data_IF_388704073631
#
_entry.id   IF_388704073631
#
_cell.length_a   1.000
_cell.length_b   1.000
_cell.length_c   1.000
_cell.angle_alpha   90.00
_cell.angle_beta   90.00
_cell.angle_gamma   90.00
#
_symmetry.space_group_name_H-M   'P 1'
#
loop_
_entity.id
_entity.type
_entity.pdbx_description
1 polymer ?
#
# COMPACT_ATOMS: atom_id res chain seq x y z
N UNK A 1 3.36 -38.29 -12.87
CA UNK A 1 4.43 -37.95 -11.81
C UNK A 1 3.38 -36.03 -11.13
N UNK A 2 2.44 -36.20 -10.84
CA UNK A 2 1.04 -34.28 -10.62
C UNK A 2 2.08 -34.41 -9.58
N UNK A 3 2.66 -33.28 -9.68
CA UNK A 3 3.03 -32.20 -8.58
C UNK A 3 1.67 -31.29 -8.27
N UNK A 4 1.22 -32.39 -7.24
CA UNK A 4 0.39 -31.82 -6.30
C UNK A 4 0.34 -30.42 -5.35
N UNK A 5 0.15 -29.58 -6.54
CA UNK A 5 0.05 -27.72 -6.10
C UNK A 5 -0.72 -27.65 -4.87
N UNK A 6 -0.25 -27.64 -3.65
CA UNK A 6 -0.37 -27.40 -2.63
C UNK A 6 -1.28 -26.20 -2.32
N UNK A 7 -2.50 -26.07 -1.84
CA UNK A 7 -3.47 -25.30 -1.98
C UNK A 7 -2.39 -23.91 -1.17
N UNK A 8 -2.51 -22.68 -1.67
CA UNK A 8 -1.66 -21.64 -1.22
C UNK A 8 -2.81 -20.94 0.17
N UNK A 9 -2.37 -21.56 1.08
CA UNK A 9 -2.56 -20.61 2.74
C UNK A 9 -2.56 -19.44 2.88
N UNK A 10 -3.56 -17.98 2.44
CA UNK A 10 -3.82 -17.26 3.26
C UNK A 10 -4.53 -16.73 4.32
N UNK A 11 -3.45 -16.11 5.01
CA UNK A 11 -3.76 -15.34 6.12
C UNK A 11 -4.07 -13.98 6.31
N UNK A 12 -4.51 -13.32 7.35
CA UNK A 12 -4.42 -11.97 7.50
C UNK A 12 -3.53 -11.81 9.07
N UNK A 13 -2.90 -10.83 8.33
CA UNK A 13 -2.33 -10.28 9.69
C UNK A 13 -3.09 -10.29 11.02
N UNK A 14 -2.58 -10.66 12.47
CA UNK A 14 -2.64 -10.49 13.30
C UNK A 14 -2.27 -9.64 14.67
N UNK A 15 -3.13 -9.19 15.85
CA UNK A 15 -2.41 -8.43 16.78
C UNK A 15 -0.80 -8.76 16.99
N UNK A 16 0.21 -7.48 17.23
CA UNK A 16 1.39 -7.76 17.43
C UNK A 16 1.92 -7.87 15.89
N UNK A 17 2.22 -8.34 14.96
CA UNK A 17 2.39 -8.85 13.95
C UNK A 17 3.20 -7.43 12.55
N UNK A 18 2.42 -6.45 13.00
CA UNK A 18 3.36 -5.16 12.50
C UNK A 18 4.41 -5.37 12.06
N UNK A 19 5.00 -5.27 13.24
CA UNK A 19 6.67 -5.26 13.31
C UNK A 19 6.67 -6.10 12.22
N UNK A 20 6.82 -7.60 11.92
CA UNK A 20 7.18 -8.23 10.82
C UNK A 20 6.74 -7.96 9.53
N UNK A 21 5.47 -7.71 9.38
CA UNK A 21 4.70 -7.24 8.34
C UNK A 21 5.71 -6.13 7.76
N UNK A 22 6.04 -4.74 8.44
CA UNK A 22 6.90 -3.90 7.93
C UNK A 22 8.08 -3.86 7.82
N UNK A 23 9.18 -5.05 8.41
CA UNK A 23 10.31 -5.80 8.20
C UNK A 23 10.43 -6.17 7.14
N UNK A 24 9.14 -7.34 6.48
CA UNK A 24 9.38 -7.96 5.47
C UNK A 24 9.20 -7.08 4.43
N UNK A 25 8.33 -6.09 4.61
CA UNK A 25 7.47 -4.67 2.97
C UNK A 25 8.94 -4.06 2.69
N UNK A 26 9.67 -3.46 4.06
CA UNK A 26 10.63 -2.73 4.10
C UNK A 26 11.98 -3.57 3.20
N UNK A 27 12.20 -5.29 3.65
CA UNK A 27 12.94 -5.65 2.82
C UNK A 27 12.41 -6.26 1.08
N UNK A 28 11.82 -6.29 0.84
CA UNK A 28 10.86 -6.38 -0.53
C UNK A 28 11.13 -5.24 -1.58
N UNK A 29 10.74 -4.01 -0.73
CA UNK A 29 10.98 -2.49 -1.45
C UNK A 29 12.63 -2.27 -1.37
N UNK A 30 13.32 -2.47 -0.71
CA UNK A 30 14.81 -1.94 -0.89
C UNK A 30 14.95 -2.36 -1.90
N UNK A 31 14.74 -3.50 -2.32
CA UNK A 31 15.30 -4.34 -3.30
C UNK A 31 15.54 -4.13 -4.69
N UNK A 32 14.45 -2.85 -4.74
CA UNK A 32 13.83 -2.44 -6.17
C UNK A 32 14.56 -0.90 -5.81
N UNK A 33 14.64 -0.18 -4.83
CA UNK A 33 14.82 1.27 -5.06
C UNK A 33 15.65 1.49 -3.98
N UNK A 34 15.43 3.31 -3.41
CA UNK A 34 16.35 3.11 -2.37
C UNK A 34 15.54 2.66 -0.61
N UNK A 35 16.19 2.65 0.12
CA UNK A 35 16.12 1.95 1.63
C UNK A 35 14.74 2.49 1.68
N UNK A 36 13.70 1.36 1.92
CA UNK A 36 12.44 1.81 2.77
C UNK A 36 12.48 1.66 3.77
N UNK A 37 11.70 2.63 4.42
CA UNK A 37 11.20 2.17 5.85
C UNK A 37 9.61 3.04 5.86
N UNK A 38 8.76 1.53 5.85
CA UNK A 38 7.32 2.43 5.40
C UNK A 38 6.62 3.12 6.68
N UNK A 39 7.13 2.73 8.64
CA UNK A 39 6.60 3.26 9.50
C UNK A 39 6.78 5.12 8.85
N UNK A 40 8.33 5.28 8.42
CA UNK A 40 8.51 6.41 8.65
C UNK A 40 7.89 7.64 6.88
N UNK A 41 7.64 6.57 6.02
CA UNK A 41 6.94 7.33 4.95
C UNK A 41 5.31 7.50 5.26
N UNK A 42 5.12 6.35 6.29
CA UNK A 42 3.06 6.43 6.09
C UNK A 42 3.08 6.30 7.30
N UNK A 43 3.37 7.46 8.30
CA UNK A 43 2.92 7.13 10.18
C UNK A 43 1.51 6.83 10.55
N UNK A 44 1.01 7.89 9.79
CA UNK A 44 -0.03 7.52 9.69
C UNK A 44 -1.34 6.16 9.39
N UNK A 45 -0.21 5.50 8.76
CA UNK A 45 -1.10 3.90 8.42
C UNK A 45 -0.30 3.10 9.46
N UNK A 46 0.83 3.26 9.50
CA UNK A 46 2.06 2.27 9.93
C UNK A 46 2.67 2.75 11.71
N UNK A 47 2.10 3.85 12.04
CA UNK A 47 2.36 4.48 13.51
C UNK A 47 2.18 2.87 14.46
N UNK A 48 2.90 3.82 15.54
CA UNK A 48 2.44 2.90 16.72
C UNK A 48 1.20 2.76 17.03
N UNK A 49 0.31 1.37 17.02
CA UNK A 49 -0.70 1.41 17.84
C UNK A 49 -1.71 1.70 16.32
N UNK A 50 -1.45 1.87 15.21
CA UNK A 50 -2.33 1.76 13.53
C UNK A 50 -3.48 0.37 13.82
N UNK A 51 -2.90 -0.26 14.91
CA UNK A 51 -4.40 -1.72 14.33
C UNK A 51 -4.00 -2.21 12.67
N UNK A 52 -3.00 -1.60 11.73
CA UNK A 52 -3.21 -1.65 10.45
C UNK A 52 -3.13 -3.51 10.07
N UNK A 53 -2.14 -3.97 10.78
CA UNK A 53 -1.58 -5.54 10.48
C UNK A 53 -3.12 -6.78 9.84
N UNK A 54 -4.16 -6.52 10.23
CA UNK A 54 -4.95 -7.25 10.06
C UNK A 54 -5.90 -6.53 8.77
N UNK A 55 -5.12 -5.27 8.05
CA UNK A 55 -5.34 -5.40 6.55
C UNK A 55 -4.58 -6.04 5.86
N UNK A 56 -3.39 -6.63 5.99
CA UNK A 56 -2.77 -7.31 5.34
C UNK A 56 -2.95 -8.92 5.30
N UNK A 57 -3.29 -9.12 3.90
CA UNK A 57 -2.98 -10.63 3.86
C UNK A 57 -1.75 -11.59 3.20
N UNK A 58 -1.63 -12.22 3.66
CA UNK A 58 -0.26 -13.11 4.37
C UNK A 58 -0.64 -14.19 3.62
N UNK A 59 0.88 -14.87 2.50
CA UNK A 59 1.67 -16.21 2.84
C UNK A 59 2.58 -16.17 3.12
N UNK A 60 2.68 -17.36 4.32
CA UNK A 60 3.69 -18.18 4.71
C UNK A 60 4.29 -19.56 4.37
N UNK A 61 5.27 -19.30 4.33
CA UNK A 61 6.21 -20.89 4.26
C UNK A 61 7.18 -20.78 5.16
N UNK A 62 6.97 -22.04 6.20
CA UNK A 62 7.53 -22.13 7.11
C UNK A 62 8.02 -21.05 8.12
N UNK A 63 6.25 -20.75 8.57
CA UNK A 63 6.21 -19.32 9.46
C UNK A 63 6.99 -18.17 8.98
N UNK A 64 7.32 -18.02 7.86
CA UNK A 64 7.92 -16.79 7.03
C UNK A 64 7.08 -16.28 6.48
N UNK A 65 6.42 -14.59 6.30
CA UNK A 65 6.30 -14.33 5.35
C UNK A 65 6.85 -14.52 4.13
N UNK A 66 6.07 -14.52 2.85
CA UNK A 66 6.59 -14.51 1.71
C UNK A 66 5.87 -13.80 0.51
N UNK A 67 4.50 -13.43 0.73
CA UNK A 67 3.86 -12.52 0.25
C UNK A 67 3.47 -12.04 0.40
N UNK A 68 2.71 -10.93 0.22
CA UNK A 68 1.86 -10.02 1.38
C UNK A 68 1.04 -8.70 -0.08
N UNK A 69 -0.40 -8.55 0.72
CA UNK A 69 -1.10 -7.68 -0.12
C UNK A 69 -1.60 -6.73 0.77
N UNK A 70 -1.68 -5.22 1.14
CA UNK A 70 -2.50 -4.92 2.29
C UNK A 70 -3.54 -4.44 1.46
N UNK A 71 -4.69 -4.25 1.93
CA UNK A 71 -5.86 -3.72 1.79
C UNK A 71 -6.56 -2.71 2.54
N UNK A 72 -6.00 -1.16 2.73
CA UNK A 72 -6.50 -0.51 3.75
C UNK A 72 -7.48 0.12 3.60
N UNK A 73 -9.01 -0.08 4.38
CA UNK A 73 -9.86 0.73 4.30
C UNK A 73 -10.08 1.78 4.28
N UNK A 74 -10.43 2.88 3.18
CA UNK A 74 -10.81 4.23 3.51
C UNK A 74 -12.36 4.83 3.20
N UNK A 75 -12.46 5.68 3.30
CA UNK A 75 -13.71 6.27 3.36
C UNK A 75 -13.31 7.37 2.24
N UNK A 76 -13.89 7.64 1.37
CA UNK A 76 -14.17 8.77 0.34
C UNK A 76 -15.22 9.53 0.40
N UNK A 77 -15.29 10.74 0.13
CA UNK A 77 -16.64 11.71 0.20
C UNK A 77 -16.73 11.91 -1.25
N UNK A 78 -17.84 11.93 -2.09
CA UNK A 78 -18.01 11.78 -3.43
C UNK A 78 -19.58 12.44 -3.66
N UNK A 79 -19.52 13.13 -4.07
CA UNK A 79 -20.44 14.23 -4.40
C UNK A 79 -21.65 14.28 -2.76
N UNK A 80 -20.89 14.66 -1.37
CA UNK A 80 -21.46 14.80 -0.46
C UNK A 80 -21.80 13.48 0.44
N UNK A 81 -21.56 12.69 -0.09
CA UNK A 81 -21.82 11.28 0.16
C UNK A 81 -20.77 10.64 0.52
N UNK A 82 -20.59 9.85 1.81
CA UNK A 82 -19.43 8.80 2.17
C UNK A 82 -19.28 7.43 0.98
N UNK A 83 -18.33 7.26 0.57
CA UNK A 83 -18.29 5.81 -0.34
C UNK A 83 -17.24 5.03 0.29
N UNK A 84 -17.46 3.77 0.61
CA UNK A 84 -16.41 2.71 1.10
C UNK A 84 -15.64 2.31 0.28
N UNK A 85 -14.46 2.78 0.36
CA UNK A 85 -13.04 2.50 -0.86
C UNK A 85 -11.94 1.21 0.29
N UNK A 86 -11.41 1.07 -0.65
CA UNK A 86 -9.80 0.44 -0.01
C UNK A 86 -8.85 0.85 -1.31
N UNK A 87 -7.70 0.82 -0.64
CA UNK A 87 -6.46 1.27 -0.81
C UNK A 87 -5.53 -0.30 -0.97
N UNK A 88 -5.24 -0.48 -2.16
CA UNK A 88 -4.56 -1.44 -2.30
C UNK A 88 -2.67 -0.88 -2.27
N UNK A 89 -1.77 -1.53 -1.15
CA UNK A 89 -0.65 -1.19 -0.95
C UNK A 89 0.63 -2.38 -0.62
N UNK A 90 1.85 -1.90 -0.22
CA UNK A 90 2.39 -2.65 0.16
C UNK A 90 2.51 -4.40 -0.77
N UNK A 91 2.34 -4.41 -1.84
CA UNK A 91 1.63 -6.00 -2.80
C UNK A 91 3.53 -6.25 -2.98
N UNK A 92 3.65 -7.40 -2.12
CA UNK A 92 4.82 -7.69 -2.38
C UNK A 92 5.14 -9.46 -1.90
N UNK A 93 6.30 -9.81 -2.92
CA UNK A 93 6.60 -11.24 -2.93
C UNK A 93 8.03 -11.30 -2.78
N UNK A 94 8.73 -12.14 -1.93
CA UNK A 94 9.74 -12.41 -1.12
C UNK A 94 10.33 -12.75 -2.80
N UNK A 95 12.33 -12.53 -3.22
CA UNK A 95 12.48 -12.80 -4.36
C UNK A 95 12.89 -13.93 -4.59
N UNK A 96 12.81 -15.21 -3.95
CA UNK A 96 12.74 -16.25 -4.12
C UNK A 96 11.47 -17.55 -3.56
N UNK A 97 10.41 -16.36 -3.57
CA UNK A 97 9.46 -16.91 -3.80
C UNK A 97 8.04 -16.34 -5.03
N UNK A 98 9.30 -15.69 -5.91
CA UNK A 98 8.82 -15.28 -7.41
C UNK A 98 8.13 -16.67 -8.12
N UNK A 99 7.25 -16.28 -8.87
CA UNK A 99 6.96 -17.87 -9.75
C UNK A 99 5.63 -18.06 -9.36
N UNK A 100 5.56 -18.41 -7.95
CA UNK A 100 4.73 -19.30 -7.18
C UNK A 100 3.11 -19.27 -7.27
N UNK A 101 3.04 -17.92 -7.57
CA UNK A 101 1.25 -17.57 -7.87
C UNK A 101 0.85 -16.48 -6.69
N UNK A 102 1.70 -16.39 -5.57
CA UNK A 102 0.86 -15.82 -4.50
C UNK A 102 0.40 -14.61 -4.66
N UNK A 103 0.93 -13.52 -5.60
CA UNK A 103 0.38 -12.02 -5.67
C UNK A 103 -0.72 -12.66 -6.20
N UNK A 104 -1.05 -13.32 -7.47
CA UNK A 104 -2.27 -13.40 -7.93
C UNK A 104 -3.18 -14.12 -6.85
N UNK A 105 -2.95 -14.63 -6.25
CA UNK A 105 -4.06 -15.84 -5.33
C UNK A 105 -4.36 -14.32 -3.86
N UNK A 106 -3.16 -13.81 -3.37
CA UNK A 106 -3.36 -12.63 -2.43
C UNK A 106 -4.73 -11.73 -2.81
N UNK A 107 -4.17 -11.47 -4.28
CA UNK A 107 -4.92 -10.24 -5.05
C UNK A 107 -6.49 -10.95 -5.41
N UNK A 108 -6.24 -11.62 -5.45
CA UNK A 108 -8.33 -12.35 -5.77
C UNK A 108 -8.74 -12.65 -4.87
N UNK A 109 -8.28 -13.05 -3.54
CA UNK A 109 -8.63 -13.11 -1.91
C UNK A 109 -9.22 -11.84 -1.55
N UNK A 110 -8.24 -10.54 -1.66
CA UNK A 110 -8.75 -9.30 -0.99
C UNK A 110 -9.39 -8.63 -1.92
N UNK A 111 -9.69 -8.81 -3.47
CA UNK A 111 -10.80 -8.21 -4.02
C UNK A 111 -12.47 -8.90 -3.97
N UNK A 112 -12.35 -10.36 -3.81
CA UNK A 112 -12.95 -11.13 -3.38
C UNK A 112 -14.04 -10.88 -1.89
N UNK A 113 -12.97 -10.73 -1.01
CA UNK A 113 -13.64 -9.95 0.55
C UNK A 113 -13.85 -8.66 0.33
N UNK A 114 -13.34 -7.82 -0.09
CA UNK A 114 -13.75 -6.11 -0.33
C UNK A 114 -14.85 -6.04 -1.47
N UNK A 115 -15.19 -6.78 -2.07
CA UNK A 115 -16.63 -7.45 -2.79
C UNK A 115 -17.71 -7.79 -1.32
N UNK A 116 -17.65 -8.54 -0.92
CA UNK A 116 -18.61 -9.29 0.34
C UNK A 116 -18.56 -8.39 1.03
N UNK A 117 -17.57 -7.03 1.33
CA UNK A 117 -18.04 -6.53 2.97
C UNK A 117 -18.29 -5.33 2.25
N UNK A 118 -18.97 -5.02 0.85
CA UNK A 118 -19.14 -3.76 0.31
C UNK A 118 -18.94 -2.92 0.07
N UNK A 119 -17.46 -2.90 -0.23
CA UNK A 119 -16.98 -1.69 -0.69
C UNK A 119 -17.48 -1.40 -1.89
N UNK A 120 -17.04 -0.53 -2.25
CA UNK A 120 -17.52 0.15 -3.58
C UNK A 120 -17.26 0.45 -4.62
N UNK A 121 -15.57 0.39 -4.16
CA UNK A 121 -14.49 0.16 -5.42
C UNK A 121 -12.86 0.26 -4.05
N UNK A 122 -11.98 -0.35 -5.56
CA UNK A 122 -10.56 -0.26 -4.78
C UNK A 122 -9.60 0.78 -5.51
N UNK A 123 -8.56 1.07 -5.12
CA UNK A 123 -7.50 1.60 -5.95
C UNK A 123 -6.00 1.69 -5.37
N UNK A 124 -5.03 1.55 -6.44
CA UNK A 124 -3.75 1.69 -6.21
C UNK A 124 -2.95 2.48 -6.82
N UNK A 125 -1.98 2.74 -6.61
CA UNK A 125 -0.48 3.19 -7.46
C UNK A 125 0.49 2.37 -7.71
N UNK A 126 0.31 2.15 -8.81
CA UNK A 126 1.25 0.94 -9.84
C UNK A 126 0.91 0.87 -11.19
N UNK A 127 2.03 -0.45 -11.57
CA UNK A 127 1.98 -0.49 -13.00
C UNK A 127 0.46 -1.11 -13.52
N UNK A 128 -0.12 -0.51 -14.37
CA UNK A 128 -1.42 -0.57 -15.23
C UNK A 128 -1.11 -2.54 -15.67
N UNK A 129 -0.15 -2.83 -16.49
CA UNK A 129 -0.07 -4.04 -16.62
C UNK A 129 -0.05 -5.42 -15.57
N UNK A 130 0.53 -4.48 -14.39
CA UNK A 130 0.34 -5.80 -13.17
C UNK A 130 -0.82 -5.67 -12.68
N UNK A 131 -2.25 -4.68 -12.67
CA UNK A 131 -3.18 -4.74 -12.39
C UNK A 131 -4.76 -4.79 -13.11
N UNK A 132 -4.55 -4.25 -14.64
CA UNK A 132 -5.28 -4.80 -15.08
C UNK A 132 -6.21 -5.93 -15.28
N UNK A 133 -5.26 -7.34 -14.88
CA UNK A 133 -5.97 -8.27 -14.63
C UNK A 133 -6.88 -8.91 -13.71
N UNK A 134 -6.78 -8.03 -12.60
CA UNK A 134 -7.45 -7.79 -11.43
C UNK A 134 -8.60 -7.24 -11.43
N UNK A 135 -9.10 -6.30 -12.47
CA UNK A 135 -10.35 -5.48 -12.88
C UNK A 135 -9.76 -3.94 -12.63
N UNK A 136 -8.60 -3.64 -12.56
CA UNK A 136 -8.00 -1.91 -12.41
C UNK A 136 -7.90 -2.03 -13.32
N UNK A 137 -8.61 -0.43 -13.60
CA UNK A 137 -8.10 0.32 -14.86
C UNK A 137 -7.55 2.40 -14.54
N UNK A 138 -6.79 2.39 -15.22
CA UNK A 138 -6.18 3.21 -15.47
C UNK A 138 -7.52 4.35 -15.06
N UNK A 139 -7.34 5.42 -13.94
CA UNK A 139 -7.97 6.84 -13.65
C UNK A 139 -7.53 7.39 -12.97
N UNK A 140 -8.60 9.06 -13.45
CA UNK A 140 -8.17 10.18 -12.97
C UNK A 140 -6.71 10.90 -13.37
N UNK A 141 -6.80 12.10 -12.81
CA UNK A 141 -5.64 12.48 -13.35
C UNK A 141 -4.35 12.66 -11.61
N UNK A 142 -2.69 12.75 -12.03
CA UNK A 142 -2.01 14.04 -11.24
C UNK A 142 -1.34 14.79 -11.48
N UNK A 143 -1.52 15.80 -10.87
CA UNK A 143 -0.93 17.33 -10.94
C UNK A 143 -0.09 17.37 -9.84
N UNK A 144 0.87 17.13 -10.44
CA UNK A 144 2.23 17.61 -9.36
C UNK A 144 2.61 18.67 -9.65
N UNK A 145 3.33 19.31 -8.46
CA UNK A 145 3.91 21.09 -8.26
C UNK A 145 4.99 20.71 -7.84
N UNK A 146 6.24 20.89 -8.28
CA UNK A 146 7.55 21.31 -7.46
C UNK A 146 7.75 22.69 -7.70
N UNK A 147 7.60 23.27 -6.41
CA UNK A 147 8.21 24.28 -5.99
C UNK A 147 9.62 24.52 -5.24
N UNK A 148 10.86 25.37 -5.97
CA UNK A 148 12.02 25.28 -5.58
C UNK A 148 12.08 26.76 -4.74
N UNK A 149 13.31 26.85 -3.36
CA UNK A 149 14.02 28.31 -2.99
C UNK A 149 14.19 28.75 -4.07
N UNK A 150 14.74 28.46 -5.43
CA UNK A 150 14.98 29.18 -6.77
C UNK A 150 13.96 30.07 -7.25
N UNK A 151 12.71 28.69 -7.83
CA UNK A 151 11.48 29.13 -8.40
C UNK A 151 10.97 30.42 -7.56
N UNK A 152 11.10 30.09 -6.54
CA UNK A 152 10.56 31.39 -5.04
C UNK A 152 11.21 32.45 -5.42
N UNK A 153 12.32 32.39 -5.19
CA UNK A 153 13.32 33.58 -5.47
C UNK A 153 13.03 34.20 -6.73
N UNK A 154 13.73 33.69 -7.86
CA UNK A 154 13.12 34.30 -8.79
C UNK A 154 11.49 35.04 -9.12
N UNK A 155 10.74 33.97 -9.05
CA UNK A 155 9.15 34.79 -8.97
C UNK A 155 8.69 35.82 -8.38
N UNK A 156 9.37 35.82 -6.40
CA UNK A 156 9.22 36.95 -5.72
C UNK A 156 10.24 37.39 -5.03
N UNK A 157 11.05 38.27 -6.09
CA UNK A 157 12.29 38.73 -5.26
C UNK A 157 12.03 39.59 -4.31
N UNK A 158 12.47 39.53 -2.88
CA UNK A 158 12.19 40.07 -1.66
C UNK A 158 11.23 39.69 -0.94
N UNK A 159 10.88 37.86 -1.57
CA UNK A 159 9.69 37.23 -0.83
C UNK A 159 10.60 36.83 1.17
N UNK A 160 10.42 37.28 2.10
CA UNK A 160 11.16 37.11 3.42
C UNK A 160 9.81 36.14 4.38
N UNK A 161 10.02 35.21 4.58
CA UNK A 161 9.28 34.16 5.74
C UNK A 161 9.50 34.46 6.56
N UNK A 162 10.03 36.01 7.10
CA UNK A 162 9.56 36.27 8.63
C UNK A 162 7.97 36.54 8.69
N UNK A 163 7.57 35.97 10.07
CA UNK A 163 6.16 36.18 10.51
C UNK A 163 5.19 35.10 9.85
N UNK A 164 5.85 34.06 9.10
CA UNK A 164 5.30 32.84 8.98
C UNK A 164 5.77 31.54 10.12
N UNK A 165 4.52 30.87 10.28
CA UNK A 165 4.65 29.67 11.23
C UNK A 165 4.27 28.38 10.86
N UNK A 166 5.13 27.23 11.03
CA UNK A 166 4.78 25.80 10.65
C UNK A 166 4.64 25.74 11.34
N UNK A 167 3.23 24.46 11.68
CA UNK A 167 2.94 23.68 12.50
C UNK A 167 2.20 22.09 12.01
N UNK A 168 2.67 21.55 12.37
CA UNK A 168 2.16 20.03 12.19
C UNK A 168 0.50 19.93 12.19
N UNK A 169 -0.04 19.34 11.10
CA UNK A 169 -1.54 19.11 10.98
C UNK A 169 -2.14 17.93 11.95
N UNK A 170 -2.64 18.47 13.08
CA UNK A 170 -2.94 17.49 14.09
C UNK A 170 -4.11 16.51 12.90
#
# INVERSE_FOLDING_TARGET
MDAEMSEIRIEKGCAGELPDILDFANYVFSQSSQPHDFRRLLPKLYGENSGSEGYHYLVREDGRIRAMVCAMPLSLLVAGKPLRAAGIGTVSVHPYARGKGYMKALMNRAMEDLKTQGYAMAFLGGMRQRYEYFGFTPTGTRASFHLTAGNLAHRYPGLSGDGVSLSPLE
#
